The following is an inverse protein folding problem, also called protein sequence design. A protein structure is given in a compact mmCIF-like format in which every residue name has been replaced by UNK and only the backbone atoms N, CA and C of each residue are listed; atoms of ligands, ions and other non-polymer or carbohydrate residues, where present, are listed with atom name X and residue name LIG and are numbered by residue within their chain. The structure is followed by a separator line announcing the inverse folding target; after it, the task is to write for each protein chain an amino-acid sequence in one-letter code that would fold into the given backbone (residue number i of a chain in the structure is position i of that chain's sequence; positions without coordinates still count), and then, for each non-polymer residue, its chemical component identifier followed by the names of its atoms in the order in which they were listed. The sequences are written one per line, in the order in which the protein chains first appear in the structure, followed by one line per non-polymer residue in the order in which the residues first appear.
data_IF_622106331529
#
_entry.id   IF_622106331529
#
_cell.length_a   1.000
_cell.length_b   1.000
_cell.length_c   1.000
_cell.angle_alpha   90.00
_cell.angle_beta   90.00
_cell.angle_gamma   90.00
#
_symmetry.space_group_name_H-M   'P 1'
#
loop_
_entity.id
_entity.type
_entity.pdbx_description
1 polymer ?
#
# COMPACT_ATOMS: atom_id res chain seq x y z
N UNK A 1 -65.02 -1.47 21.57
CA UNK A 1 -63.47 -1.76 21.69
C UNK A 1 -63.00 -1.94 20.02
N UNK A 2 -63.93 -1.74 18.78
CA UNK A 2 -62.75 -1.64 17.85
C UNK A 2 -61.77 0.10 17.80
N UNK A 3 -61.81 0.88 18.84
CA UNK A 3 -61.01 2.11 18.48
C UNK A 3 -59.36 1.47 19.43
N UNK A 4 -59.42 0.34 20.12
CA UNK A 4 -58.29 0.31 21.29
C UNK A 4 -57.73 -0.83 20.30
N UNK A 5 -58.21 -1.42 19.01
CA UNK A 5 -57.48 -2.16 18.36
C UNK A 5 -56.93 -1.65 17.03
N UNK A 6 -57.49 -0.34 16.89
CA UNK A 6 -57.02 0.21 15.57
C UNK A 6 -55.67 1.06 16.35
N UNK A 7 -55.37 1.37 17.50
CA UNK A 7 -54.59 2.09 17.59
C UNK A 7 -53.32 0.88 18.35
N UNK A 8 -53.75 -0.29 18.55
CA UNK A 8 -52.22 -1.76 18.48
C UNK A 8 -51.94 -1.91 17.51
N UNK A 9 -52.51 -1.75 16.46
CA UNK A 9 -52.26 -2.12 14.94
C UNK A 9 -51.19 -0.88 14.70
N UNK A 10 -51.25 0.11 14.73
CA UNK A 10 -50.52 1.33 14.08
C UNK A 10 -49.23 1.26 15.14
N UNK A 11 -49.34 1.53 16.24
CA UNK A 11 -48.27 0.79 16.62
C UNK A 11 -47.21 -0.55 16.59
N UNK A 12 -47.91 -1.56 16.16
CA UNK A 12 -47.25 -2.47 15.96
C UNK A 12 -46.03 -2.51 14.65
N UNK A 13 -46.76 -1.78 13.64
CA UNK A 13 -46.65 -1.62 12.35
C UNK A 13 -45.18 -0.48 12.13
N UNK A 14 -44.97 0.57 13.26
CA UNK A 14 -44.30 1.86 13.74
C UNK A 14 -43.02 0.65 14.33
N UNK A 15 -43.38 0.42 14.99
CA UNK A 15 -42.60 -0.82 15.75
C UNK A 15 -41.23 -1.39 15.31
N UNK A 16 -42.41 -2.05 14.01
CA UNK A 16 -41.18 -2.93 13.16
C UNK A 16 -40.06 -1.92 11.81
N UNK A 17 -40.82 -0.95 11.66
CA UNK A 17 -39.85 -0.10 10.63
C UNK A 17 -38.85 1.05 11.37
N UNK A 18 -38.65 1.08 12.50
CA UNK A 18 -37.92 1.11 13.69
C UNK A 18 -36.27 0.57 13.92
N UNK A 19 -36.43 -0.76 13.52
CA UNK A 19 -35.21 -1.73 13.80
C UNK A 19 -34.70 -2.62 12.70
N UNK A 20 -34.69 -1.94 11.70
CA UNK A 20 -33.29 -1.76 10.26
C UNK A 20 -31.94 -1.68 10.76
N UNK A 21 -31.41 -1.90 12.20
CA UNK A 21 -29.95 -1.54 12.34
C UNK A 21 -29.31 -2.08 11.59
N UNK A 22 -28.75 -0.82 10.64
CA UNK A 22 -27.41 -1.46 9.65
C UNK A 22 -26.40 -2.00 10.97
N UNK A 23 -26.54 -3.45 10.21
CA UNK A 23 -24.98 -4.35 11.03
C UNK A 23 -24.44 -4.35 9.94
N UNK A 24 -23.24 -2.72 10.29
CA UNK A 24 -21.96 -2.48 10.07
C UNK A 24 -21.47 -3.90 9.92
N UNK A 25 -21.23 -4.48 8.73
CA UNK A 25 -20.65 -5.81 8.43
C UNK A 25 -19.37 -5.98 9.28
N UNK A 26 -19.06 -6.74 10.63
CA UNK A 26 -17.71 -6.79 10.77
C UNK A 26 -17.06 -7.74 10.11
N UNK A 27 -16.20 -7.09 9.87
CA UNK A 27 -15.16 -7.89 8.93
C UNK A 27 -14.43 -8.32 9.84
N UNK A 28 -14.48 -9.63 10.27
CA UNK A 28 -14.17 -10.73 11.00
C UNK A 28 -12.97 -11.09 10.77
N UNK A 29 -12.07 -10.13 10.14
CA UNK A 29 -10.80 -9.91 10.47
C UNK A 29 -10.32 -9.37 11.70
N UNK A 30 -9.58 -10.16 12.81
CA UNK A 30 -8.85 -9.33 13.95
C UNK A 30 -7.98 -8.42 13.16
N UNK A 31 -8.51 -7.24 13.93
CA UNK A 31 -7.55 -5.82 12.82
C UNK A 31 -5.52 -6.26 13.03
N UNK A 32 -5.20 -6.71 11.58
CA UNK A 32 -3.60 -6.72 11.82
C UNK A 32 -3.02 -5.41 12.95
N UNK A 33 -2.71 -6.03 13.96
CA UNK A 33 -1.47 -4.92 14.88
C UNK A 33 -0.31 -5.01 14.33
N UNK A 34 -0.10 -4.36 13.08
CA UNK A 34 1.08 -4.25 12.52
C UNK A 34 2.23 -3.82 14.07
N UNK A 35 1.68 -3.11 14.26
CA UNK A 35 2.79 -2.59 15.72
C UNK A 35 2.98 -3.84 17.07
N UNK A 36 2.38 -5.17 16.69
CA UNK A 36 2.96 -5.95 17.91
C UNK A 36 3.78 -6.75 16.62
N UNK A 37 4.15 -6.62 15.95
CA UNK A 37 5.22 -7.49 14.76
C UNK A 37 6.86 -7.13 15.55
N UNK A 38 7.51 -8.31 15.37
CA UNK A 38 8.57 -8.61 15.77
C UNK A 38 9.38 -9.21 14.20
N UNK A 39 10.71 -8.36 14.24
CA UNK A 39 11.69 -8.77 13.41
C UNK A 39 12.81 -8.75 13.42
N UNK A 40 13.90 -9.93 12.76
CA UNK A 40 15.64 -9.52 13.16
C UNK A 40 16.29 -9.64 11.92
N UNK A 41 17.28 -8.79 11.24
CA UNK A 41 17.45 -8.97 10.50
C UNK A 41 18.50 -9.92 10.45
N UNK A 42 19.05 -10.27 8.61
CA UNK A 42 20.06 -11.30 8.81
C UNK A 42 21.34 -11.38 9.39
N UNK A 43 21.91 -9.63 9.79
CA UNK A 43 22.72 -9.74 10.94
C UNK A 43 22.26 -9.46 12.31
N UNK A 44 21.26 -10.30 12.74
CA UNK A 44 20.88 -9.89 14.37
C UNK A 44 20.48 -8.82 14.70
N UNK A 45 19.90 -7.35 13.81
CA UNK A 45 19.60 -6.41 14.26
C UNK A 45 18.13 -6.77 14.59
N UNK A 46 17.45 -6.40 15.98
CA UNK A 46 15.43 -6.32 15.88
C UNK A 46 15.59 -5.00 15.62
N UNK A 47 13.91 -4.68 15.09
CA UNK A 47 13.24 -4.27 15.20
C UNK A 47 12.83 -3.57 16.44
N UNK A 48 13.37 -2.13 16.44
CA UNK A 48 12.63 -1.31 17.91
C UNK A 48 11.09 -1.53 18.30
N UNK A 49 11.26 -2.24 19.22
CA UNK A 49 9.25 -2.19 19.68
C UNK A 49 9.10 -1.35 20.43
N UNK A 50 7.50 -1.28 20.89
CA UNK A 50 6.90 0.47 21.07
C UNK A 50 7.38 0.64 22.44
N UNK A 51 8.12 0.16 23.50
CA UNK A 51 8.50 0.60 24.66
C UNK A 51 9.89 1.18 24.02
N UNK A 52 10.48 0.91 23.49
CA UNK A 52 11.33 1.65 23.25
C UNK A 52 11.47 2.97 22.08
N UNK A 53 10.00 3.43 21.37
CA UNK A 53 10.09 3.88 20.28
C UNK A 53 8.83 4.75 20.95
N UNK A 54 8.13 4.44 21.85
CA UNK A 54 6.75 4.90 21.92
C UNK A 54 5.91 5.01 20.87
N UNK A 55 4.79 6.13 20.87
CA UNK A 55 3.73 5.65 20.10
C UNK A 55 3.95 6.94 18.59
N UNK A 56 3.63 6.59 17.47
CA UNK A 56 3.61 7.30 16.81
C UNK A 56 3.73 8.86 16.72
N UNK A 57 5.16 9.98 16.52
CA UNK A 57 4.70 11.29 16.39
C UNK A 57 3.25 12.22 15.39
N UNK A 58 2.61 12.92 16.31
CA UNK A 58 1.31 13.26 15.35
C UNK A 58 1.93 14.38 14.41
N UNK A 59 3.19 15.18 15.01
CA UNK A 59 3.26 16.34 13.93
C UNK A 59 4.53 15.72 13.28
N UNK A 60 4.52 14.73 12.74
CA UNK A 60 5.59 14.27 11.49
C UNK A 60 4.98 13.15 10.89
N UNK A 61 5.32 13.60 9.84
CA UNK A 61 5.06 12.50 8.55
C UNK A 61 6.53 11.38 7.64
N UNK A 62 5.76 10.95 7.74
CA UNK A 62 6.77 9.70 6.92
C UNK A 62 6.45 9.50 5.71
N UNK A 63 7.52 9.97 4.69
CA UNK A 63 7.12 9.73 2.84
C UNK A 63 8.53 8.76 2.41
N UNK A 64 7.67 8.26 2.10
CA UNK A 64 9.02 6.92 0.64
C UNK A 64 8.85 7.13 -0.41
N UNK A 65 10.05 7.13 -1.24
CA UNK A 65 10.64 6.81 -2.32
C UNK A 65 10.46 5.83 -3.17
N UNK A 66 9.33 5.84 -4.33
CA UNK A 66 8.61 4.71 -4.79
C UNK A 66 9.07 4.89 -5.98
N UNK A 67 9.41 3.10 -6.45
CA UNK A 67 9.87 3.10 -8.15
C UNK A 67 8.84 2.61 -9.49
N UNK A 68 8.57 3.09 -10.26
CA UNK A 68 7.35 2.78 -10.85
C UNK A 68 7.70 2.22 -11.91
N UNK A 69 9.38 1.59 -11.93
CA UNK A 69 10.21 1.18 -13.47
C UNK A 69 10.37 -0.62 -13.56
N UNK A 70 9.80 -1.13 -12.45
CA UNK A 70 10.10 -2.81 -12.64
C UNK A 70 9.19 -3.42 -13.92
N UNK A 71 9.22 -4.30 -14.65
CA UNK A 71 8.45 -4.90 -15.51
C UNK A 71 8.78 -4.50 -16.96
N UNK A 72 8.00 -4.93 -18.13
CA UNK A 72 8.02 -5.06 -19.71
C UNK A 72 9.15 -4.33 -20.33
N UNK A 73 9.52 -2.97 -19.80
CA UNK A 73 10.65 -1.86 -20.46
C UNK A 73 11.77 -2.36 -19.98
N UNK A 74 11.85 -3.55 -19.05
CA UNK A 74 13.41 -4.05 -19.27
C UNK A 74 13.53 -5.40 -19.87
N UNK A 75 14.39 -4.72 -21.32
CA UNK A 75 14.66 -5.91 -22.23
C UNK A 75 15.51 -7.24 -21.71
N UNK A 76 15.44 -8.28 -21.63
CA UNK A 76 16.10 -9.45 -20.61
C UNK A 76 16.01 -9.42 -19.59
N UNK A 77 16.58 -10.43 -18.98
CA UNK A 77 15.99 -10.83 -17.49
C UNK A 77 15.38 -11.91 -17.14
N UNK A 78 14.82 -12.31 -15.96
CA UNK A 78 15.37 -11.16 -14.86
C UNK A 78 16.69 -12.08 -14.44
N UNK A 79 17.75 -10.83 -14.36
CA UNK A 79 19.15 -11.14 -13.99
C UNK A 79 18.76 -11.14 -12.23
N UNK A 80 19.27 -11.72 -11.52
CA UNK A 80 19.03 -11.61 -10.19
C UNK A 80 20.79 -11.92 -9.85
N UNK A 81 21.49 -10.96 -9.19
CA UNK A 81 22.99 -10.98 -8.46
C UNK A 81 23.13 -12.03 -7.47
N UNK A 82 22.05 -11.99 -6.45
CA UNK A 82 22.31 -13.27 -5.85
C UNK A 82 22.63 -14.66 -6.12
N UNK A 83 21.30 -14.75 -7.19
CA UNK A 83 21.41 -15.98 -7.87
C UNK A 83 22.75 -16.33 -8.83
N UNK A 84 22.82 -15.18 -9.77
CA UNK A 84 24.49 -15.39 -10.34
C UNK A 84 25.42 -15.51 -9.50
N UNK A 85 25.32 -15.31 -8.19
CA UNK A 85 26.47 -15.39 -7.38
C UNK A 85 26.60 -16.36 -6.79
N UNK A 86 25.76 -17.32 -6.35
CA UNK A 86 25.55 -18.40 -6.32
C UNK A 86 26.07 -19.57 -6.60
N UNK A 87 25.64 -19.06 -8.29
CA UNK A 87 26.06 -20.61 -9.64
C UNK A 87 27.55 -19.77 -9.70
N UNK A 88 27.92 -18.54 -9.74
CA UNK A 88 28.77 -18.21 -10.42
C UNK A 88 30.01 -17.21 -9.18
N UNK A 89 30.32 -17.60 -8.12
CA UNK A 89 30.96 -16.78 -7.18
C UNK A 89 32.16 -16.22 -8.08
N UNK A 90 32.76 -16.83 -8.74
CA UNK A 90 33.98 -15.87 -9.75
C UNK A 90 33.51 -14.80 -10.60
N UNK A 91 32.12 -14.62 -10.77
CA UNK A 91 32.06 -13.91 -11.43
C UNK A 91 31.89 -12.17 -10.85
N UNK A 92 32.06 -12.02 -9.84
CA UNK A 92 32.12 -10.61 -9.14
C UNK A 92 33.64 -10.24 -9.36
N UNK A 93 34.66 -10.89 -10.07
CA UNK A 93 35.74 -10.88 -10.00
C UNK A 93 35.66 -10.02 -11.71
N UNK A 94 35.20 -10.40 -12.70
CA UNK A 94 34.84 -10.58 -13.76
C UNK A 94 34.07 -9.54 -14.21
N UNK A 95 33.81 -8.70 -14.45
CA UNK A 95 32.77 -7.86 -14.96
C UNK A 95 32.29 -7.91 -16.04
N UNK A 96 33.06 -8.93 -17.28
CA UNK A 96 32.38 -8.92 -18.47
C UNK A 96 32.06 -10.55 -18.39
N UNK A 97 32.36 -11.25 -16.92
CA UNK A 97 31.23 -12.93 -16.94
C UNK A 97 30.23 -13.02 -17.70
N UNK A 98 30.05 -13.67 -18.51
CA UNK A 98 28.74 -13.95 -19.28
C UNK A 98 27.64 -14.29 -18.70
N UNK A 99 27.50 -14.30 -17.15
CA UNK A 99 26.76 -14.45 -16.58
C UNK A 99 25.74 -13.24 -15.82
N UNK A 100 26.77 -12.12 -16.50
CA UNK A 100 25.66 -11.06 -15.90
C UNK A 100 24.87 -10.83 -17.02
N UNK A 101 24.44 -11.42 -17.72
CA UNK A 101 24.22 -11.00 -19.03
C UNK A 101 24.64 -9.93 -20.12
N UNK A 102 23.63 -9.27 -21.13
CA UNK A 102 24.01 -8.23 -22.14
C UNK A 102 24.48 -7.31 -21.37
N UNK A 103 25.28 -6.28 -21.76
CA UNK A 103 26.02 -4.69 -21.11
C UNK A 103 24.41 -3.92 -21.52
N UNK A 104 24.45 -3.47 -20.21
CA UNK A 104 23.32 -2.50 -20.21
C UNK A 104 21.93 -3.22 -19.54
N UNK A 105 21.82 -4.41 -19.13
CA UNK A 105 20.62 -5.18 -18.67
C UNK A 105 20.20 -4.54 -17.48
N UNK A 106 19.49 -5.12 -16.77
CA UNK A 106 18.94 -4.43 -15.26
C UNK A 106 19.05 -5.62 -14.61
N UNK A 107 19.86 -5.25 -13.03
CA UNK A 107 19.27 -6.38 -12.28
C UNK A 107 19.02 -6.51 -11.10
N UNK A 108 18.45 -7.20 -10.35
CA UNK A 108 17.66 -7.71 -8.98
C UNK A 108 19.15 -7.74 -8.18
N UNK A 109 18.84 -7.22 -6.95
CA UNK A 109 19.78 -8.06 -6.04
C UNK A 109 19.45 -9.28 -5.42
N UNK A 110 18.07 -9.64 -5.45
CA UNK A 110 17.56 -10.99 -5.39
C UNK A 110 16.42 -10.85 -5.67
N UNK A 111 15.78 -11.59 -5.48
CA UNK A 111 14.38 -12.12 -6.09
C UNK A 111 13.52 -11.31 -4.95
N UNK A 112 12.40 -10.24 -5.56
CA UNK A 112 11.50 -9.62 -4.98
C UNK A 112 10.45 -10.59 -4.20
N UNK A 113 9.73 -10.63 -3.18
CA UNK A 113 9.07 -11.28 -2.19
C UNK A 113 7.37 -11.32 -3.40
N UNK A 114 7.25 -10.71 -3.90
CA UNK A 114 6.45 -10.85 -5.22
C UNK A 114 6.81 -11.33 -6.26
N UNK A 115 7.52 -12.18 -6.59
CA UNK A 115 8.90 -12.84 -7.52
C UNK A 115 8.89 -11.08 -8.35
N UNK A 116 9.38 -11.27 -10.11
CA UNK A 116 9.78 -10.87 -10.81
C UNK A 116 8.37 -9.79 -11.58
N UNK A 117 7.79 -8.87 -11.18
CA UNK A 117 6.36 -8.52 -10.83
C UNK A 117 6.53 -6.96 -12.25
N UNK A 118 5.74 -6.84 -12.82
CA UNK A 118 5.50 -5.78 -13.51
C UNK A 118 4.64 -4.56 -12.66
N UNK A 119 5.03 -3.07 -12.55
CA UNK A 119 4.66 -1.81 -11.70
C UNK A 119 3.37 -1.77 -12.04
N UNK A 120 2.77 -2.42 -12.83
CA UNK A 120 1.45 -2.22 -13.05
C UNK A 120 0.20 -3.31 -12.66
N UNK A 121 0.78 -4.43 -12.28
CA UNK A 121 0.16 -5.61 -11.55
C UNK A 121 -0.79 -5.16 -10.51
N UNK A 122 -2.39 -5.30 -10.15
CA UNK A 122 -3.15 -4.63 -9.61
C UNK A 122 -3.11 -5.72 -8.38
N UNK A 123 -2.77 -7.08 -8.10
CA UNK A 123 -2.38 -7.39 -7.04
C UNK A 123 -1.80 -7.62 -6.36
N UNK A 124 -0.18 -6.82 -7.44
CA UNK A 124 0.86 -6.52 -6.03
C UNK A 124 0.88 -5.31 -5.88
N UNK A 125 0.08 -4.20 -6.21
CA UNK A 125 -0.18 -2.88 -6.21
C UNK A 125 -0.94 -2.82 -4.82
N UNK A 126 -2.25 -3.80 -4.59
CA UNK A 126 -2.73 -3.58 -3.47
C UNK A 126 -2.49 -4.47 -2.11
N UNK A 127 -1.32 -5.15 -2.69
CA UNK A 127 -0.18 -5.80 -0.93
C UNK A 127 0.74 -4.16 -0.84
N UNK A 128 1.21 -3.57 -1.92
CA UNK A 128 2.00 -2.79 -1.48
C UNK A 128 1.23 -1.78 -0.69
N UNK A 129 -0.31 -0.82 -0.87
CA UNK A 129 -0.42 -0.34 -0.25
C UNK A 129 -0.82 -1.07 1.17
N UNK A 130 -1.25 -2.30 1.32
CA UNK A 130 -1.33 -3.24 2.78
C UNK A 130 0.08 -2.58 3.28
N UNK A 131 1.43 -3.28 3.02
CA UNK A 131 2.42 -3.02 3.83
C UNK A 131 2.68 -1.61 3.99
N UNK A 132 2.51 -0.83 3.19
CA UNK A 132 3.03 0.49 3.66
C UNK A 132 2.28 1.26 4.91
N UNK A 133 0.81 0.84 4.68
CA UNK A 133 -0.43 1.09 5.81
C UNK A 133 0.38 0.46 6.79
N UNK A 134 0.90 -0.95 6.79
CA UNK A 134 0.84 -1.51 7.77
C UNK A 134 2.60 -0.81 8.75
N UNK A 135 3.26 -0.61 7.66
CA UNK A 135 4.49 0.62 8.12
C UNK A 135 4.47 1.88 8.11
N UNK A 136 3.37 2.24 8.45
CA UNK A 136 2.64 3.85 9.08
C UNK A 136 3.40 4.64 7.68
N UNK A 137 3.60 4.60 6.72
CA UNK A 137 3.67 5.44 5.96
C UNK A 137 2.68 5.97 5.17
N UNK A 138 2.90 7.90 5.63
CA UNK A 138 1.71 8.52 5.44
C UNK A 138 1.43 9.11 3.28
N UNK A 139 2.99 9.40 2.80
CA UNK A 139 3.24 9.99 1.75
C UNK A 139 4.40 8.71 0.59
N UNK A 140 3.63 8.59 -0.49
CA UNK A 140 4.30 8.11 -1.89
C UNK A 140 5.10 9.13 -2.62
N UNK A 141 6.21 9.61 -2.85
CA UNK A 141 6.99 10.18 -3.96
C UNK A 141 7.30 8.93 -4.88
N UNK A 142 6.89 9.53 -6.42
CA UNK A 142 7.25 9.10 -7.12
C UNK A 142 8.73 9.20 -7.99
N UNK A 143 9.79 8.12 -8.21
CA UNK A 143 10.61 8.04 -8.93
C UNK A 143 10.26 8.62 -10.44
N UNK A 144 10.53 9.87 -11.00
CA UNK A 144 10.59 10.10 -12.45
C UNK A 144 12.10 10.91 -12.90
N UNK A 145 13.24 10.52 -12.35
CA UNK A 145 14.40 10.74 -12.16
C UNK A 145 14.86 10.61 -14.11
N UNK A 146 14.11 9.31 -14.66
CA UNK A 146 14.38 8.29 -15.91
C UNK A 146 14.42 9.34 -17.20
N UNK A 147 13.62 10.41 -17.01
CA UNK A 147 12.80 11.05 -18.24
C UNK A 147 11.51 10.90 -18.57
N UNK A 148 11.35 9.76 -18.15
CA UNK A 148 10.17 9.01 -18.29
C UNK A 148 9.02 9.09 -17.84
N UNK A 149 7.87 9.37 -17.86
CA UNK A 149 6.79 9.74 -16.48
C UNK A 149 5.55 8.79 -15.69
N UNK A 150 5.67 7.54 -16.90
CA UNK A 150 5.36 5.99 -16.44
C UNK A 150 3.81 6.29 -15.77
N UNK A 151 3.47 7.34 -16.77
CA UNK A 151 1.80 7.39 -16.52
C UNK A 151 1.22 6.53 -16.33
N UNK A 152 0.94 4.92 -17.09
CA UNK A 152 0.20 4.18 -16.90
C UNK A 152 0.76 3.21 -15.63
N UNK A 153 2.11 3.34 -14.97
CA UNK A 153 2.27 2.68 -13.83
C UNK A 153 1.85 3.47 -12.66
N UNK A 154 1.77 4.62 -12.48
CA UNK A 154 1.47 5.20 -11.92
C UNK A 154 -0.41 5.58 -11.69
N UNK A 155 -0.80 5.57 -12.65
CA UNK A 155 -2.37 5.27 -12.26
C UNK A 155 -2.85 4.25 -11.78
N UNK A 156 -2.06 2.96 -12.62
CA UNK A 156 -2.69 2.13 -12.01
C UNK A 156 -2.37 1.77 -10.11
N UNK A 157 -0.66 2.44 -9.67
CA UNK A 157 -0.75 2.66 -8.57
C UNK A 157 -2.15 3.11 -7.90
N UNK A 158 -2.21 4.49 -8.34
CA UNK A 158 -3.20 5.57 -7.73
C UNK A 158 -4.67 4.81 -7.74
N UNK A 159 -4.81 4.24 -8.50
CA UNK A 159 -6.00 3.38 -8.50
C UNK A 159 -6.03 2.42 -7.69
N UNK A 160 -5.01 1.55 -7.17
CA UNK A 160 -4.90 0.33 -6.18
C UNK A 160 -5.21 0.98 -5.08
N UNK A 161 -4.79 1.98 -4.65
CA UNK A 161 -4.33 2.65 -3.46
C UNK A 161 -5.88 3.46 -2.62
N UNK A 162 -6.16 4.04 -4.15
CA UNK A 162 -7.96 4.49 -3.97
C UNK A 162 -8.85 3.55 -3.43
N UNK A 163 -8.28 2.18 -4.08
CA UNK A 163 -9.28 1.19 -3.58
C UNK A 163 -9.04 0.62 -2.52
N UNK A 164 -7.93 0.53 -2.14
CA UNK A 164 -7.13 -0.06 -0.73
C UNK A 164 -8.12 1.02 0.35
N UNK A 165 -7.56 2.46 0.43
CA UNK A 165 -8.11 3.50 0.86
C UNK A 165 -10.25 3.21 0.71
N UNK A 166 -10.62 3.25 0.16
CA UNK A 166 -12.67 3.09 0.12
C UNK A 166 -12.83 1.53 1.04
N UNK A 167 -11.96 0.69 0.80
CA UNK A 167 -12.36 -0.51 1.27
C UNK A 167 -12.39 -0.81 2.51
N UNK A 168 -11.88 0.47 3.83
CA UNK A 168 -11.83 1.00 4.98
C UNK A 168 -12.04 -0.50 5.98
N UNK A 169 -10.52 -1.37 5.39
CA UNK A 169 -9.72 -2.57 6.81
C UNK A 169 -8.90 -2.14 7.44
N UNK A 170 -9.18 -0.53 7.66
CA UNK A 170 -8.01 0.08 8.69
C UNK A 170 -8.75 0.52 9.76
N UNK A 171 -9.60 -1.18 10.52
CA UNK A 171 -10.10 -0.57 12.11
C UNK A 171 -8.81 -0.82 12.60
N UNK A 172 -8.80 0.03 13.60
CA UNK A 172 -7.99 0.14 15.10
C UNK A 172 -8.46 -0.29 16.16
N UNK A 173 -9.12 -1.32 16.69
CA UNK A 173 -9.68 -1.61 17.92
C UNK A 173 -9.62 -0.21 18.83
N UNK A 174 -10.77 0.38 18.80
CA UNK A 174 -10.35 1.88 19.88
C UNK A 174 -10.22 1.14 21.51
N UNK A 175 -9.61 2.03 21.77
CA UNK A 175 -8.59 2.29 23.45
C UNK A 175 -7.71 3.20 23.53
N UNK A 176 -6.86 3.05 22.49
CA UNK A 176 -5.72 4.92 22.36
C UNK A 176 -6.30 5.42 21.82
N UNK A 177 -6.21 6.62 21.40
CA UNK A 177 -6.62 7.75 20.52
C UNK A 177 -5.17 7.47 19.92
N UNK A 178 -4.91 6.69 18.62
CA UNK A 178 -4.41 6.76 17.64
C UNK A 178 -4.94 8.00 16.52
N UNK A 179 -4.65 8.90 15.82
CA UNK A 179 -4.85 10.03 15.21
C UNK A 179 -5.80 9.04 14.17
N UNK A 180 -6.71 9.78 13.70
CA UNK A 180 -7.49 8.55 12.14
C UNK A 180 -6.36 8.77 11.39
N UNK A 181 -6.59 7.53 10.42
CA UNK A 181 -5.59 6.79 9.50
C UNK A 181 -5.25 7.95 8.81
N UNK A 182 -4.04 8.52 8.96
CA UNK A 182 -4.04 10.06 8.83
C UNK A 182 -3.63 10.27 7.22
N UNK A 183 -4.23 10.32 6.31
CA UNK A 183 -4.97 10.42 5.29
C UNK A 183 -3.85 10.20 4.05
N UNK A 184 -3.82 8.80 3.42
CA UNK A 184 -2.92 9.40 2.11
C UNK A 184 -3.00 10.32 1.40
N UNK A 185 -2.74 11.42 2.00
CA UNK A 185 -3.39 12.53 1.22
C UNK A 185 -2.81 13.38 0.31
N UNK A 186 -1.61 12.88 -0.16
CA UNK A 186 -0.71 13.47 -1.17
C UNK A 186 -0.27 12.06 -1.80
N UNK A 187 -0.25 12.25 -3.02
CA UNK A 187 0.57 11.58 -4.03
C UNK A 187 1.74 12.82 -4.64
N UNK A 188 2.41 12.98 -3.74
CA UNK A 188 3.37 14.28 -4.57
C UNK A 188 4.57 13.74 -5.38
N UNK A 189 4.25 13.95 -6.82
CA UNK A 189 4.71 14.45 -8.28
C UNK A 189 6.24 15.38 -7.88
N UNK A 190 7.46 15.31 -7.56
CA UNK A 190 8.04 16.35 -7.50
C UNK A 190 8.82 17.14 -8.29
N UNK A 191 7.78 18.07 -8.42
CA UNK A 191 8.66 19.48 -9.44
C UNK A 191 9.45 19.18 -11.11
N UNK A 192 8.64 19.56 -12.18
CA UNK A 192 8.34 19.90 -12.73
C UNK A 192 7.57 19.52 -14.10
N UNK A 193 6.62 18.98 -13.67
CA UNK A 193 5.40 18.98 -14.66
C UNK A 193 3.76 19.55 -13.61
N UNK A 194 4.10 21.04 -14.19
CA UNK A 194 3.36 22.10 -13.40
C UNK A 194 1.94 21.81 -13.18
N UNK A 195 1.21 22.15 -11.98
CA UNK A 195 -0.23 22.93 -11.63
C UNK A 195 -1.34 21.69 -12.73
N UNK A 196 -1.64 20.21 -11.49
CA UNK A 196 -3.56 20.18 -11.76
C UNK A 196 -3.78 19.22 -10.51
N UNK A 197 -2.86 18.98 -9.55
CA UNK A 197 -3.26 17.52 -8.78
C UNK A 197 -4.10 18.69 -7.43
N UNK A 198 -5.35 19.05 -7.74
CA UNK A 198 -6.49 19.39 -6.94
C UNK A 198 -7.57 18.39 -7.75
N UNK A 199 -8.12 17.22 -7.02
CA UNK A 199 -8.58 16.43 -7.32
C UNK A 199 -9.97 16.81 -6.55
N UNK A 200 -10.93 18.05 -7.53
CA UNK A 200 -12.09 18.40 -7.23
C UNK A 200 -12.99 17.51 -8.46
N UNK A 201 -13.80 16.50 -7.46
CA UNK A 201 -14.57 15.80 -8.44
C UNK A 201 -15.81 16.96 -9.04
N UNK A 202 -15.55 16.81 -10.33
CA UNK A 202 -17.13 17.12 -11.06
C UNK A 202 -17.23 16.11 -12.44
N UNK A 203 -17.68 15.54 -12.40
CA UNK A 203 -18.78 14.54 -13.23
C UNK A 203 -19.32 15.87 -13.97
N UNK A 204 -19.24 16.40 -15.22
CA UNK A 204 -20.53 16.29 -16.23
C UNK A 204 -20.21 16.67 -17.77
N UNK A 205 -20.32 16.03 -18.89
CA UNK A 205 -20.52 16.06 -20.09
C UNK A 205 -19.67 15.71 -20.55
#
# INVERSE_FOLDING_TARGET
MAHRIITAILFVSAFCAAVVSAESADCGESPLMSDTWEAVDMLGRAVRVHDQTGPPRADRTVGLFYFLWMGAHVNGGPHDVSKILSEHPDAISDKEHPAWGPMHAMHHWGEPLFGYYNSDDPWVLRRHARMLADALVDVVIFDVTNRFTYKEYYTALCEAFSEARRRSRFCVPSGTPVPPPRNFSTISISRDCTKSCGFNGRANR
#
